data_IF_082348168103
#
_entry.id   IF_082348168103
#
_cell.length_a   1.000
_cell.length_b   1.000
_cell.length_c   1.000
_cell.angle_alpha   90.00
_cell.angle_beta   90.00
_cell.angle_gamma   90.00
#
_symmetry.space_group_name_H-M   'P 1'
#
loop_
_entity.id
_entity.type
_entity.pdbx_description
1 polymer ?
#
# COMPACT_ATOMS: atom_id res chain seq x y z
N UNK A 1 -15.36 -79.53 -0.57
CA UNK A 1 -15.98 -78.28 -1.87
C UNK A 1 -16.02 -76.42 -1.43
N UNK A 2 -14.60 -76.55 -2.07
CA UNK A 2 -14.94 -74.79 -1.71
C UNK A 2 -14.43 -74.38 -3.28
N UNK A 3 -15.99 -73.67 -3.35
CA UNK A 3 -15.72 -73.08 -4.82
C UNK A 3 -14.76 -71.43 -4.38
N UNK A 4 -13.91 -71.65 -5.09
CA UNK A 4 -12.87 -70.49 -5.96
C UNK A 4 -13.89 -69.41 -6.34
N UNK A 5 -14.39 -68.22 -5.83
CA UNK A 5 -14.73 -67.05 -6.85
C UNK A 5 -13.38 -66.25 -6.91
N UNK A 6 -13.43 -66.38 -8.97
CA UNK A 6 -12.52 -65.79 -9.44
C UNK A 6 -12.29 -64.43 -8.97
N UNK A 7 -11.13 -63.61 -9.19
CA UNK A 7 -10.79 -62.69 -9.59
C UNK A 7 -11.55 -61.54 -10.07
N UNK A 8 -12.45 -61.00 -10.33
CA UNK A 8 -12.92 -59.76 -11.68
C UNK A 8 -13.21 -58.16 -10.47
N UNK A 9 -12.07 -57.77 -10.16
CA UNK A 9 -12.49 -56.36 -9.60
C UNK A 9 -11.20 -55.60 -9.87
N UNK A 10 -10.41 -56.04 -10.40
CA UNK A 10 -8.76 -55.16 -10.68
C UNK A 10 -8.94 -53.90 -12.25
N UNK A 11 -9.65 -54.14 -12.24
CA UNK A 11 -9.77 -52.60 -13.97
C UNK A 11 -10.30 -51.52 -13.39
N UNK A 12 -9.77 -50.69 -12.27
CA UNK A 12 -10.08 -49.54 -11.42
C UNK A 12 -10.23 -48.14 -13.18
N UNK A 13 -11.64 -48.31 -13.39
CA UNK A 13 -11.91 -47.25 -15.34
C UNK A 13 -11.40 -46.03 -14.98
N UNK A 14 -10.61 -46.02 -16.01
CA UNK A 14 -9.87 -44.52 -16.65
C UNK A 14 -10.72 -43.27 -16.18
N UNK A 15 -12.26 -43.48 -16.15
CA UNK A 15 -12.52 -42.44 -15.55
C UNK A 15 -12.70 -42.05 -14.00
N UNK A 16 -12.57 -42.76 -13.03
CA UNK A 16 -11.73 -43.07 -11.78
C UNK A 16 -10.16 -42.77 -11.61
N UNK A 17 -9.61 -42.78 -12.56
CA UNK A 17 -8.30 -41.75 -12.61
C UNK A 17 -8.42 -40.60 -12.56
N UNK A 18 -9.10 -39.84 -13.78
CA UNK A 18 -9.56 -38.68 -13.75
C UNK A 18 -9.93 -37.82 -12.76
N UNK A 19 -10.95 -38.72 -11.94
CA UNK A 19 -11.71 -38.21 -10.86
C UNK A 19 -10.95 -38.02 -9.41
N UNK A 20 -9.85 -38.88 -9.51
CA UNK A 20 -8.92 -38.81 -8.39
C UNK A 20 -8.14 -37.77 -8.96
N UNK A 21 -7.27 -37.69 -9.99
CA UNK A 21 -6.57 -36.38 -10.47
C UNK A 21 -7.00 -34.91 -10.53
N UNK A 22 -8.68 -34.79 -11.07
CA UNK A 22 -9.55 -33.84 -10.36
C UNK A 22 -9.35 -33.20 -9.24
N UNK A 23 -9.89 -34.42 -8.37
CA UNK A 23 -9.72 -34.28 -6.98
C UNK A 23 -8.33 -33.62 -6.32
N UNK A 24 -7.48 -34.73 -6.52
CA UNK A 24 -6.09 -34.01 -6.11
C UNK A 24 -5.68 -32.71 -6.91
N UNK A 25 -5.91 -31.86 -7.97
CA UNK A 25 -5.59 -31.12 -8.32
C UNK A 25 -6.46 -29.50 -7.72
N UNK A 26 -8.01 -30.01 -7.43
CA UNK A 26 -8.51 -29.35 -6.60
C UNK A 26 -7.84 -28.79 -5.09
N UNK A 27 -7.77 -30.39 -4.18
CA UNK A 27 -6.76 -30.12 -3.01
C UNK A 27 -5.43 -29.05 -2.86
N UNK A 28 -4.98 -29.03 -4.13
CA UNK A 28 -3.88 -28.15 -4.32
C UNK A 28 -3.79 -27.16 -5.16
N UNK A 29 -4.80 -26.33 -4.98
CA UNK A 29 -5.46 -25.37 -5.21
C UNK A 29 -5.08 -24.21 -4.03
N UNK A 30 -3.73 -23.46 -4.11
CA UNK A 30 -3.49 -22.43 -3.25
C UNK A 30 -4.60 -21.59 -2.97
N UNK A 31 -5.26 -21.37 -1.87
CA UNK A 31 -6.41 -20.96 -1.55
C UNK A 31 -6.07 -19.39 -2.42
N UNK A 32 -7.16 -18.54 -3.17
CA UNK A 32 -7.31 -17.64 -3.60
C UNK A 32 -6.96 -16.39 -2.41
N UNK A 33 -5.38 -16.05 -1.75
CA UNK A 33 -4.83 -14.99 -1.30
C UNK A 33 -5.68 -13.57 -1.59
N UNK A 34 -5.92 -12.78 -0.47
CA UNK A 34 -6.47 -11.17 -1.08
C UNK A 34 -5.54 -10.69 -2.40
N UNK A 35 -6.63 -10.27 -2.62
CA UNK A 35 -5.86 -9.79 -4.03
C UNK A 35 -5.21 -8.85 -3.88
N UNK A 36 -3.82 -8.70 -4.47
CA UNK A 36 -2.84 -7.72 -4.65
C UNK A 36 -3.49 -6.19 -4.81
N UNK A 37 -2.92 -5.26 -3.88
CA UNK A 37 -3.93 -4.02 -3.82
C UNK A 37 -2.92 -3.34 -5.23
N UNK A 38 -3.84 -2.49 -5.76
CA UNK A 38 -3.74 -2.07 -6.96
C UNK A 38 -2.03 -0.99 -6.84
N UNK A 39 -1.87 -0.30 -5.67
CA UNK A 39 -0.77 0.42 -5.12
C UNK A 39 0.17 -0.30 -4.34
N UNK A 40 1.43 -0.73 -4.50
CA UNK A 40 2.01 -1.07 -3.24
C UNK A 40 2.15 -0.06 -2.61
N UNK A 41 2.13 0.29 -1.42
CA UNK A 41 2.73 1.13 -0.38
C UNK A 41 3.45 0.58 0.21
N UNK A 42 5.23 1.54 -0.13
CA UNK A 42 5.97 1.13 0.93
C UNK A 42 6.11 1.13 2.43
N UNK A 43 6.47 0.72 3.28
CA UNK A 43 6.53 1.37 4.34
C UNK A 43 7.21 1.87 4.78
N UNK A 44 7.62 2.93 5.37
CA UNK A 44 7.97 4.70 5.41
C UNK A 44 8.12 4.67 6.91
N UNK A 45 9.31 4.58 7.53
CA UNK A 45 9.44 5.58 9.11
C UNK A 45 9.49 7.13 8.92
N UNK A 46 9.14 7.91 9.60
CA UNK A 46 9.52 9.37 9.33
C UNK A 46 9.74 9.80 10.88
N UNK A 47 11.02 10.23 11.22
CA UNK A 47 11.50 10.86 12.32
C UNK A 47 10.63 12.19 12.92
N UNK A 48 10.36 12.67 13.82
CA UNK A 48 10.37 13.68 13.92
C UNK A 48 10.58 13.93 15.47
N UNK A 49 10.89 15.21 15.37
CA UNK A 49 10.93 16.21 16.71
C UNK A 49 9.69 16.22 17.74
N UNK A 50 9.84 16.25 19.05
CA UNK A 50 8.41 16.50 19.90
C UNK A 50 7.93 17.74 19.32
N UNK A 51 8.22 18.61 18.76
CA UNK A 51 7.89 20.06 18.52
C UNK A 51 6.80 19.59 17.02
N UNK A 52 7.54 18.51 15.87
CA UNK A 52 6.65 18.40 14.99
C UNK A 52 5.49 17.50 14.92
N UNK A 53 5.86 16.64 15.94
CA UNK A 53 4.84 15.49 16.44
C UNK A 53 3.76 16.50 17.04
N UNK A 54 4.01 17.40 18.05
CA UNK A 54 2.98 18.21 18.73
C UNK A 54 1.57 19.30 17.52
N UNK A 55 2.64 18.99 16.36
CA UNK A 55 2.08 20.46 15.25
C UNK A 55 1.35 19.25 14.52
N UNK A 56 2.08 18.15 13.62
CA UNK A 56 1.03 17.20 13.67
C UNK A 56 -0.04 16.33 14.39
N UNK A 57 0.04 16.20 15.42
CA UNK A 57 -1.21 16.15 16.34
C UNK A 57 -2.86 17.14 16.32
N UNK A 58 -2.24 18.45 16.46
CA UNK A 58 -3.01 18.88 16.34
C UNK A 58 -3.49 19.97 15.04
N UNK A 59 -2.71 19.61 14.14
CA UNK A 59 -3.47 19.75 12.43
C UNK A 59 -4.44 18.36 12.32
N UNK A 60 -3.75 17.14 12.94
CA UNK A 60 -5.31 15.86 12.72
C UNK A 60 -6.02 15.95 13.27
N UNK A 61 -6.03 16.72 14.90
CA UNK A 61 -7.42 16.70 15.47
C UNK A 61 -8.41 17.63 14.57
N UNK A 62 -7.79 19.15 14.11
CA UNK A 62 -8.56 20.05 13.60
C UNK A 62 -8.87 19.69 11.99
N UNK A 63 -8.13 18.73 11.38
CA UNK A 63 -8.31 18.45 9.75
C UNK A 63 -9.82 17.23 10.49
N UNK A 64 -9.35 16.21 11.18
CA UNK A 64 -10.16 14.75 11.38
C UNK A 64 -11.57 15.65 11.66
N UNK A 65 -12.22 16.32 12.23
CA UNK A 65 -13.60 16.80 12.51
C UNK A 65 -14.04 16.86 11.15
N UNK A 66 -13.64 17.58 9.73
CA UNK A 66 -14.42 17.63 8.71
C UNK A 66 -14.01 16.68 7.46
N UNK A 67 -13.03 15.58 7.88
CA UNK A 67 -12.47 14.66 6.61
C UNK A 67 -11.41 13.38 7.41
N UNK A 68 -12.40 12.38 7.58
CA UNK A 68 -11.76 10.74 7.71
C UNK A 68 -10.75 10.72 7.41
N UNK A 69 -9.20 11.24 8.23
CA UNK A 69 -8.10 11.25 7.89
C UNK A 69 -7.24 10.85 8.89
N UNK A 70 -6.01 10.05 8.42
CA UNK A 70 -5.10 9.47 9.27
C UNK A 70 -3.80 10.53 9.90
N UNK A 71 -2.91 10.62 10.46
CA UNK A 71 -1.55 11.34 10.95
C UNK A 71 -0.85 10.90 9.80
N UNK A 72 -0.51 9.65 9.08
CA UNK A 72 0.16 9.28 7.72
C UNK A 72 -0.33 9.72 6.56
N UNK A 73 -1.38 9.96 6.57
CA UNK A 73 -1.83 10.69 5.27
C UNK A 73 -2.12 11.68 5.22
N UNK A 74 -1.83 12.65 6.45
CA UNK A 74 -1.78 14.14 6.19
C UNK A 74 -0.57 14.23 5.71
N UNK A 75 0.58 13.91 6.50
CA UNK A 75 1.91 13.44 6.21
C UNK A 75 1.98 13.37 4.34
N UNK A 76 1.06 12.34 4.02
CA UNK A 76 1.23 12.18 2.07
C UNK A 76 0.75 13.41 1.87
N UNK A 77 -0.48 14.06 1.94
CA UNK A 77 -0.80 15.28 1.90
C UNK A 77 0.38 16.06 1.46
N UNK A 78 1.01 16.30 2.42
CA UNK A 78 2.13 17.41 2.83
C UNK A 78 3.26 17.38 1.66
N UNK A 79 3.47 15.80 1.63
CA UNK A 79 4.72 15.69 0.18
C UNK A 79 3.80 16.22 -0.86
N UNK A 80 2.28 15.64 -1.20
CA UNK A 80 1.84 15.91 -2.83
C UNK A 80 1.78 17.82 -2.92
N UNK A 81 1.55 17.84 -1.76
CA UNK A 81 1.37 19.28 -1.65
C UNK A 81 2.88 20.32 -2.16
N UNK A 82 3.99 19.87 -1.10
CA UNK A 82 5.19 20.17 -2.02
C UNK A 82 5.51 20.10 -3.01
N UNK A 83 5.82 18.80 -3.47
CA UNK A 83 5.85 18.50 -5.48
C UNK A 83 5.22 19.24 -5.60
N UNK A 84 3.69 19.41 -6.19
CA UNK A 84 2.84 20.55 -6.32
C UNK A 84 3.70 21.86 -6.39
N UNK A 85 4.25 22.63 -5.62
CA UNK A 85 4.66 23.49 -5.40
C UNK A 85 6.05 23.36 -6.02
N UNK A 86 6.59 22.37 -6.15
CA UNK A 86 8.22 22.72 -7.11
C UNK A 86 7.61 22.13 -8.25
N UNK A 87 6.64 21.80 -8.64
CA UNK A 87 6.80 21.52 -10.28
C UNK A 87 5.75 22.64 -10.78
N UNK A 88 5.27 23.58 -10.25
CA UNK A 88 4.24 24.79 -10.54
C UNK A 88 5.72 26.16 -10.50
N UNK A 89 6.78 25.89 -9.59
CA UNK A 89 7.35 27.06 -9.68
C UNK A 89 8.47 26.66 -10.60
N UNK A 90 8.79 25.47 -10.64
CA UNK A 90 9.93 24.81 -11.33
C UNK A 90 11.40 25.12 -10.74
N UNK A 91 12.20 24.20 -11.11
CA UNK A 91 13.17 23.66 -10.12
C UNK A 91 13.85 25.19 -10.46
N UNK A 92 14.00 26.17 -11.52
CA UNK A 92 14.62 27.55 -11.83
C UNK A 92 14.65 28.18 -10.25
N UNK A 93 13.29 28.51 -9.83
CA UNK A 93 13.06 28.87 -8.67
C UNK A 93 13.57 28.96 -7.60
N UNK A 94 13.95 26.88 -7.54
CA UNK A 94 14.69 26.68 -6.23
C UNK A 94 16.19 27.41 -6.45
N UNK A 95 16.86 27.23 -7.71
CA UNK A 95 17.85 27.92 -8.10
C UNK A 95 18.51 29.39 -7.49
N UNK A 96 17.29 30.29 -7.94
CA UNK A 96 17.48 32.10 -7.64
C UNK A 96 17.00 31.89 -6.51
N UNK A 97 16.40 31.38 -5.66
CA UNK A 97 16.03 31.35 -4.05
C UNK A 97 16.91 31.27 -3.17
N UNK A 98 18.46 31.00 -3.47
CA UNK A 98 19.47 30.94 -2.38
C UNK A 98 19.10 29.96 -1.32
N UNK A 99 18.46 28.81 -1.32
CA UNK A 99 18.09 28.00 -0.17
C UNK A 99 19.26 27.58 0.46
N UNK A 100 19.81 28.27 1.53
CA UNK A 100 21.02 27.83 2.25
C UNK A 100 20.50 27.12 3.62
N UNK A 101 19.62 27.29 3.83
CA UNK A 101 18.51 27.14 5.07
C UNK A 101 17.26 26.33 4.73
N UNK A 102 16.96 25.29 5.80
CA UNK A 102 15.72 24.65 6.09
C UNK A 102 14.42 25.49 6.54
N UNK A 103 15.10 27.38 7.12
CA UNK A 103 14.10 28.35 7.47
C UNK A 103 13.79 28.64 6.32
N UNK A 104 14.49 29.49 5.59
CA UNK A 104 14.35 30.12 3.88
C UNK A 104 13.56 29.26 3.35
N UNK A 105 13.66 27.78 3.00
CA UNK A 105 12.63 27.22 2.22
C UNK A 105 11.02 27.17 2.97
N UNK A 106 10.98 26.87 4.17
CA UNK A 106 9.61 27.14 5.49
C UNK A 106 9.23 28.29 4.58
N UNK A 107 10.12 29.27 4.88
CA UNK A 107 9.10 31.04 4.31
C UNK A 107 8.57 30.66 3.06
N UNK A 108 9.08 30.21 2.00
CA UNK A 108 8.93 30.17 0.73
C UNK A 108 7.34 29.37 0.29
N UNK A 109 7.80 28.35 0.90
CA UNK A 109 6.06 27.36 1.15
C UNK A 109 5.18 28.13 1.96
N UNK A 110 5.81 28.75 3.23
CA UNK A 110 4.51 29.51 3.49
C UNK A 110 3.61 30.81 2.58
N UNK A 111 4.89 31.19 2.13
CA UNK A 111 4.26 32.62 1.24
C UNK A 111 3.81 31.93 -0.17
N UNK A 112 3.87 31.18 -0.47
CA UNK A 112 3.43 30.12 -1.79
C UNK A 112 1.95 29.90 -1.56
N UNK A 113 1.70 29.47 0.04
CA UNK A 113 0.62 28.67 0.30
C UNK A 113 -0.33 29.88 0.41
N UNK A 114 -0.27 31.60 0.80
CA UNK A 114 -0.69 32.78 1.40
C UNK A 114 -1.26 32.85 -0.38
N UNK A 115 -0.98 32.79 -1.68
CA UNK A 115 -1.28 33.14 -2.96
C UNK A 115 -2.23 32.20 -3.33
#
# INVERSE_FOLDING_TARGET
MPKRNANSDEKGTFAKLYDVQEQMSRRNAKPLGRPRKKVQRKPTTIHLTQAENRKLSRLHLTVSEQVSINRSELVGVAIDALATLIEKKGPAALEEMQLDDVETFREIVFDFMKL
#
